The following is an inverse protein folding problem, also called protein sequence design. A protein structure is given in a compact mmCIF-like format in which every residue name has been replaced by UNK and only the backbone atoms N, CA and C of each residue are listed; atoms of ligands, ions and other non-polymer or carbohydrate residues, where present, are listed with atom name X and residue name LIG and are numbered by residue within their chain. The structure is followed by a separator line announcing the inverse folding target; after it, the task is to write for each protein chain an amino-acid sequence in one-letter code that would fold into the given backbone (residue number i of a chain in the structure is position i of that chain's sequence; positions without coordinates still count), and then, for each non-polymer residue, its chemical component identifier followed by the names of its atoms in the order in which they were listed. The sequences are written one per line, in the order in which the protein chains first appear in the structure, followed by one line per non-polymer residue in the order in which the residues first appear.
data_IF_253578134960
#
_entry.id   IF_253578134960
#
_cell.length_a   1.000
_cell.length_b   1.000
_cell.length_c   1.000
_cell.angle_alpha   90.00
_cell.angle_beta   90.00
_cell.angle_gamma   90.00
#
_symmetry.space_group_name_H-M   'P 1'
#
loop_
_entity.id
_entity.type
_entity.pdbx_description
1 polymer ?
#
# COMPACT_ATOMS: atom_id res chain seq x y z
N UNK A 1 -32.49 62.75 76.01
CA UNK A 1 -32.85 61.30 75.05
C UNK A 1 -32.04 61.61 74.36
N UNK A 2 -30.66 60.78 74.15
CA UNK A 2 -29.85 60.50 73.28
C UNK A 2 -29.48 59.27 72.76
N UNK A 3 -30.33 58.88 71.65
CA UNK A 3 -30.05 57.99 70.29
C UNK A 3 -28.97 57.49 69.90
N UNK A 4 -28.39 56.23 70.67
CA UNK A 4 -27.24 55.55 70.41
C UNK A 4 -27.31 54.83 69.23
N UNK A 5 -26.51 55.08 68.42
CA UNK A 5 -26.47 54.35 66.79
C UNK A 5 -25.06 53.49 66.67
N UNK A 6 -25.62 52.40 66.89
CA UNK A 6 -24.64 50.77 66.83
C UNK A 6 -24.40 50.76 65.86
N UNK A 7 -23.29 50.71 65.47
CA UNK A 7 -22.28 50.47 63.95
C UNK A 7 -21.98 49.02 64.01
N UNK A 8 -23.06 48.16 63.30
CA UNK A 8 -22.49 47.23 63.14
C UNK A 8 -21.14 46.73 61.97
N UNK A 9 -20.21 46.58 62.31
CA UNK A 9 -19.12 46.34 61.51
C UNK A 9 -19.35 45.32 60.64
N UNK A 10 -19.76 45.15 59.82
CA UNK A 10 -19.61 43.16 58.44
C UNK A 10 -18.01 43.38 57.90
N UNK A 11 -17.11 42.33 58.58
CA UNK A 11 -16.16 42.10 58.13
C UNK A 11 -16.35 41.04 57.08
N UNK A 12 -16.81 41.39 56.05
CA UNK A 12 -16.52 40.37 54.93
C UNK A 12 -15.04 39.63 54.81
N UNK A 13 -15.31 38.37 54.74
CA UNK A 13 -13.78 37.42 54.42
C UNK A 13 -13.84 37.26 52.57
N UNK A 14 -13.42 38.05 51.68
CA UNK A 14 -12.86 37.57 50.34
C UNK A 14 -11.95 36.35 50.27
N UNK A 15 -12.52 35.50 50.22
CA UNK A 15 -11.63 33.74 49.75
C UNK A 15 -11.16 34.14 48.83
N UNK A 16 -9.91 34.66 48.51
CA UNK A 16 -9.37 34.39 47.28
C UNK A 16 -8.92 32.69 46.99
N UNK A 17 -9.67 32.31 45.77
CA UNK A 17 -9.66 30.92 45.33
C UNK A 17 -8.08 30.91 44.81
N UNK A 18 -7.26 30.85 45.22
CA UNK A 18 -5.99 30.77 44.13
C UNK A 18 -6.35 29.37 43.58
N UNK A 19 -6.34 29.55 42.14
CA UNK A 19 -6.78 28.84 41.57
C UNK A 19 -5.48 28.29 40.61
N UNK A 20 -4.37 28.08 41.54
CA UNK A 20 -3.18 27.34 41.15
C UNK A 20 -3.48 26.65 39.40
N UNK A 21 -2.90 27.46 38.43
CA UNK A 21 -3.19 26.96 37.21
C UNK A 21 -1.75 26.05 37.16
N UNK A 22 -1.99 24.72 37.46
CA UNK A 22 -0.34 24.02 37.22
C UNK A 22 -0.75 24.18 35.43
N UNK A 23 0.48 24.85 35.27
CA UNK A 23 1.44 24.58 34.20
C UNK A 23 2.05 23.53 34.34
N UNK A 24 1.39 22.72 34.00
CA UNK A 24 2.31 21.21 33.76
C UNK A 24 2.88 21.69 32.31
N UNK A 25 4.11 22.21 32.10
CA UNK A 25 5.32 22.22 31.46
C UNK A 25 5.44 20.87 30.92
N UNK A 26 4.64 20.24 30.17
CA UNK A 26 5.04 19.16 29.43
C UNK A 26 6.58 18.51 29.51
N UNK A 27 7.04 17.77 30.15
CA UNK A 27 8.84 17.86 29.59
C UNK A 27 9.04 18.02 28.39
N UNK A 28 9.94 18.46 27.66
CA UNK A 28 10.33 18.38 26.41
C UNK A 28 10.03 16.74 26.11
N UNK A 29 9.00 16.57 25.40
CA UNK A 29 9.07 15.11 24.89
C UNK A 29 10.13 14.90 23.78
N UNK A 30 11.20 13.99 23.94
CA UNK A 30 11.90 13.49 23.00
C UNK A 30 10.95 13.09 21.60
N UNK A 31 10.75 13.99 20.69
CA UNK A 31 10.01 14.24 19.37
C UNK A 31 10.60 13.49 18.70
N UNK A 32 10.66 12.58 17.95
CA UNK A 32 10.99 12.01 17.03
C UNK A 32 10.13 11.53 15.35
N UNK A 33 10.57 12.31 14.58
CA UNK A 33 9.72 11.63 13.16
C UNK A 33 10.45 10.24 12.61
N UNK A 34 9.59 9.40 11.92
CA UNK A 34 9.34 8.21 10.79
C UNK A 34 10.25 8.75 10.03
N UNK A 35 11.37 8.42 9.26
CA UNK A 35 12.08 9.20 8.25
C UNK A 35 11.60 8.38 6.83
N UNK A 36 10.90 8.72 6.26
CA UNK A 36 10.55 8.40 4.69
C UNK A 36 11.21 9.44 3.97
N UNK A 37 11.78 8.24 2.79
CA UNK A 37 12.37 8.65 1.96
C UNK A 37 11.48 9.27 0.63
N UNK A 38 10.22 8.38 0.55
CA UNK A 38 9.87 8.17 -0.94
C UNK A 38 8.92 8.54 -0.46
N UNK A 39 8.06 7.65 0.38
CA UNK A 39 6.56 7.42 0.89
C UNK A 39 6.13 8.80 1.20
N UNK A 40 4.51 9.44 0.98
CA UNK A 40 4.04 10.67 0.98
C UNK A 40 2.18 10.40 1.60
N UNK A 41 2.08 9.28 1.75
CA UNK A 41 1.11 9.22 2.09
C UNK A 41 1.01 9.15 3.32
N UNK A 42 1.72 8.99 4.28
CA UNK A 42 1.56 8.42 5.89
C UNK A 42 3.16 9.68 6.47
N UNK A 43 2.88 9.70 7.70
CA UNK A 43 3.68 10.21 8.95
C UNK A 43 3.57 10.11 9.79
N UNK A 44 4.73 9.20 10.85
CA UNK A 44 4.30 9.24 11.92
C UNK A 44 5.83 9.89 12.54
N UNK A 45 4.81 10.50 14.18
CA UNK A 45 5.52 11.17 14.85
C UNK A 45 5.24 10.23 16.47
N UNK A 46 6.36 9.95 16.91
CA UNK A 46 6.91 9.61 18.46
C UNK A 46 7.01 10.57 19.12
N UNK A 47 6.41 10.53 20.31
CA UNK A 47 6.31 11.59 21.38
C UNK A 47 6.91 10.72 22.69
N UNK A 48 7.47 9.68 23.07
CA UNK A 48 7.63 8.73 23.61
C UNK A 48 6.99 8.38 24.51
N UNK A 49 5.92 8.88 24.69
CA UNK A 49 4.45 8.61 25.62
C UNK A 49 3.29 7.98 24.63
N UNK A 50 3.49 8.01 23.52
CA UNK A 50 2.49 7.72 22.61
C UNK A 50 2.95 8.50 21.00
N UNK A 51 2.52 7.51 19.95
CA UNK A 51 2.51 8.02 18.76
C UNK A 51 1.76 8.69 18.10
N UNK A 52 1.06 9.28 17.23
CA UNK A 52 0.48 9.59 15.79
C UNK A 52 1.08 9.76 14.65
N UNK A 53 0.23 8.25 14.22
CA UNK A 53 0.00 7.98 12.59
C UNK A 53 -0.96 9.09 11.74
N UNK A 54 -0.64 9.52 11.02
CA UNK A 54 -1.61 10.51 10.03
C UNK A 54 -1.08 9.53 8.51
N UNK A 55 -2.21 9.30 8.17
CA UNK A 55 -2.59 8.62 6.61
C UNK A 55 -3.27 10.21 6.08
N UNK A 56 -2.48 10.55 4.61
CA UNK A 56 -2.57 11.62 3.86
C UNK A 56 -3.25 11.12 2.60
N UNK A 57 -4.58 11.52 1.95
CA UNK A 57 -5.09 11.35 0.83
C UNK A 57 -4.85 9.79 -0.10
N UNK A 58 -5.39 8.78 1.36
CA UNK A 58 -5.51 7.20 0.99
C UNK A 58 -6.28 6.90 -0.31
N UNK A 59 -6.79 7.27 -0.83
CA UNK A 59 -7.58 7.42 -2.36
C UNK A 59 -7.31 8.32 -2.97
N UNK A 60 -7.42 8.14 -4.31
CA UNK A 60 -6.92 9.51 -5.54
C UNK A 60 -8.06 10.78 -5.19
N UNK A 61 -7.48 12.43 -5.00
CA UNK A 61 -9.05 13.34 -4.97
C UNK A 61 -9.01 13.47 -3.12
N UNK A 62 -8.95 12.43 -2.57
CA UNK A 62 -9.35 12.68 -1.04
C UNK A 62 -7.97 14.15 -0.74
N UNK A 63 -9.30 14.85 0.65
CA UNK A 63 -8.46 15.75 0.73
C UNK A 63 -8.18 15.78 2.27
N UNK A 64 -9.00 14.47 3.01
CA UNK A 64 -8.91 13.98 4.35
C UNK A 64 -7.69 13.44 4.85
N UNK A 65 -7.28 13.95 5.60
CA UNK A 65 -5.84 13.72 6.33
C UNK A 65 -6.60 12.86 7.51
N UNK A 66 -6.66 11.63 8.05
CA UNK A 66 -6.84 10.91 8.87
C UNK A 66 -5.87 10.59 10.16
N UNK A 67 -6.33 10.78 11.69
CA UNK A 67 -4.82 10.68 12.63
C UNK A 67 -5.38 9.93 13.36
N UNK A 68 -4.27 9.21 13.68
CA UNK A 68 -4.54 7.66 14.53
C UNK A 68 -3.73 7.95 15.93
N UNK A 69 -4.20 7.88 16.92
CA UNK A 69 -3.11 7.78 18.00
C UNK A 69 -3.23 6.38 18.52
N UNK A 70 -1.49 6.09 18.57
CA UNK A 70 -0.77 4.71 18.81
C UNK A 70 -0.48 4.61 20.37
N UNK A 71 -0.90 3.70 20.97
CA UNK A 71 -0.57 3.45 22.37
C UNK A 71 0.42 2.15 22.92
N UNK A 72 0.85 1.76 24.10
CA UNK A 72 1.06 0.54 24.34
C UNK A 72 -0.10 0.20 25.35
N UNK A 73 0.04 -0.66 25.50
CA UNK A 73 -0.99 -1.45 26.70
C UNK A 73 -0.72 -0.65 27.70
N UNK A 74 0.30 -0.34 28.07
CA UNK A 74 0.86 0.21 29.66
C UNK A 74 0.37 1.78 29.67
N UNK A 75 0.72 1.86 28.07
CA UNK A 75 0.65 3.79 28.28
C UNK A 75 -1.10 4.18 28.38
N UNK A 76 -2.04 2.78 27.51
CA UNK A 76 -3.48 2.97 27.16
C UNK A 76 -4.13 3.36 28.59
N UNK A 77 -3.47 2.25 29.99
CA UNK A 77 -3.45 2.39 31.19
C UNK A 77 -3.60 3.69 31.95
N UNK A 78 -2.39 4.20 31.32
CA UNK A 78 -2.44 5.65 32.80
C UNK A 78 -2.69 6.81 31.83
N UNK A 79 -2.75 6.77 30.62
CA UNK A 79 -3.11 8.22 29.68
C UNK A 79 -4.85 8.41 29.47
N UNK A 80 -4.92 9.54 29.97
CA UNK A 80 -6.08 9.53 29.13
C UNK A 80 -6.65 10.91 28.04
N UNK A 81 -7.05 10.35 27.17
CA UNK A 81 -7.28 11.46 25.55
C UNK A 81 -8.44 11.68 24.95
N UNK A 82 -8.65 12.71 24.80
CA UNK A 82 -9.85 13.01 23.88
C UNK A 82 -10.12 12.01 22.71
N UNK A 83 -11.15 11.20 22.62
CA UNK A 83 -11.73 10.23 21.45
C UNK A 83 -11.89 10.88 20.62
N UNK A 84 -11.95 12.27 20.36
CA UNK A 84 -13.05 13.04 19.72
C UNK A 84 -12.11 14.03 18.38
N UNK A 85 -10.47 14.06 18.93
CA UNK A 85 -9.58 14.28 18.87
C UNK A 85 -8.96 13.29 17.74
N UNK A 86 -9.40 12.19 17.37
CA UNK A 86 -8.83 11.36 16.65
C UNK A 86 -9.64 10.45 16.20
N UNK A 87 -9.41 9.39 14.58
CA UNK A 87 -10.07 9.04 13.75
C UNK A 87 -10.04 7.55 14.54
N UNK A 88 -9.42 7.08 15.23
CA UNK A 88 -9.19 6.17 16.02
C UNK A 88 -7.84 6.13 17.31
N UNK A 89 -8.10 5.38 18.17
CA UNK A 89 -6.86 4.92 19.34
C UNK A 89 -7.09 3.59 19.16
N UNK A 90 -5.61 3.30 18.78
CA UNK A 90 -4.97 2.11 18.29
C UNK A 90 -4.13 1.77 19.76
N UNK A 91 -4.53 -0.10 20.21
CA UNK A 91 -3.24 -0.72 20.86
C UNK A 91 -2.21 -1.17 20.52
N UNK A 92 -0.85 -0.41 20.33
CA UNK A 92 0.49 -1.38 19.70
C UNK A 92 1.27 -1.99 20.75
N UNK A 93 1.82 -2.89 20.69
CA UNK A 93 1.91 -4.00 18.94
C UNK A 93 0.51 -4.54 18.92
N UNK A 94 -0.27 -4.63 17.39
CA UNK A 94 -1.18 -5.28 17.48
C UNK A 94 -0.93 -7.09 17.60
N UNK A 95 -2.00 -7.71 18.16
CA UNK A 95 -1.54 -9.24 17.83
C UNK A 95 -2.78 -9.74 16.66
N UNK A 96 -4.09 -9.37 16.53
CA UNK A 96 -4.87 -9.91 15.89
C UNK A 96 -4.91 -8.41 14.37
N UNK A 97 -5.07 -8.65 13.55
CA UNK A 97 -5.33 -8.18 12.38
C UNK A 97 -5.94 -8.67 11.40
N UNK A 98 -6.81 -7.47 10.71
CA UNK A 98 -7.74 -8.07 9.36
C UNK A 98 -6.65 -7.13 8.32
N UNK A 99 -6.28 -7.37 6.96
CA UNK A 99 -6.00 -6.50 6.29
C UNK A 99 -6.99 -7.02 5.03
N UNK A 100 -7.31 -5.70 4.11
CA UNK A 100 -7.82 -6.42 2.94
C UNK A 100 -7.41 -6.38 2.02
N UNK A 101 -6.15 -5.67 1.78
CA UNK A 101 -5.50 -6.41 0.29
C UNK A 101 -4.52 -6.87 -0.01
N UNK A 102 -4.33 -8.01 -0.56
CA UNK A 102 -3.39 -8.76 -1.29
C UNK A 102 -1.79 -8.21 -0.97
N UNK A 103 -1.77 -6.83 -0.76
CA UNK A 103 -0.38 -6.20 -1.22
C UNK A 103 0.04 -6.10 0.24
N UNK A 104 -0.88 -5.91 1.25
CA UNK A 104 -0.66 -5.69 2.54
C UNK A 104 0.02 -6.99 3.09
N UNK A 105 -0.08 -8.51 2.72
CA UNK A 105 0.42 -9.51 3.17
C UNK A 105 2.08 -9.88 3.01
N UNK A 106 2.51 -9.08 2.12
CA UNK A 106 4.21 -9.22 2.37
C UNK A 106 4.98 -8.43 3.43
N UNK A 107 4.19 -7.36 3.34
CA UNK A 107 4.46 -6.44 5.01
C UNK A 107 4.52 -7.50 6.01
N UNK A 108 3.31 -8.07 6.21
CA UNK A 108 3.68 -8.87 7.24
C UNK A 108 4.38 -10.15 7.61
N UNK A 109 4.53 -10.79 6.36
CA UNK A 109 5.67 -11.56 6.16
C UNK A 109 6.93 -11.51 6.38
N UNK A 110 7.08 -10.29 5.76
CA UNK A 110 8.51 -9.81 5.30
C UNK A 110 9.03 -9.03 7.35
N UNK A 111 8.00 -8.90 8.20
CA UNK A 111 8.04 -8.64 9.48
C UNK A 111 8.29 -10.02 10.50
N UNK A 112 8.05 -10.99 10.17
CA UNK A 112 7.48 -12.47 10.36
C UNK A 112 6.51 -12.00 11.34
N UNK A 113 5.29 -11.37 11.08
CA UNK A 113 3.92 -11.55 11.71
C UNK A 113 2.95 -11.63 11.39
N UNK A 114 2.98 -12.58 10.33
CA UNK A 114 1.77 -13.28 8.84
C UNK A 114 0.83 -13.65 10.15
N UNK A 115 1.24 -14.54 11.02
CA UNK A 115 0.52 -15.16 12.67
C UNK A 115 -0.68 -14.37 12.97
N UNK A 116 -0.61 -12.99 12.92
CA UNK A 116 -1.33 -12.34 13.67
C UNK A 116 -2.64 -12.08 12.69
N UNK A 117 -2.64 -12.03 11.18
CA UNK A 117 -3.55 -12.19 10.49
C UNK A 117 -4.62 -13.28 10.94
N UNK A 118 -5.95 -12.71 10.79
CA UNK A 118 -6.94 -13.58 11.72
C UNK A 118 -7.91 -13.60 10.68
N UNK A 119 -8.61 -12.90 9.78
CA UNK A 119 -9.04 -12.66 8.95
C UNK A 119 -8.69 -12.07 7.36
N UNK A 120 -8.99 -12.15 6.14
CA UNK A 120 -9.14 -11.37 5.22
C UNK A 120 -10.20 -11.51 4.09
N UNK A 121 -10.56 -11.28 3.33
CA UNK A 121 -11.49 -10.47 2.30
C UNK A 121 -11.31 -11.25 1.15
N UNK A 122 -11.62 -12.77 0.61
CA UNK A 122 -11.43 -13.24 -0.88
C UNK A 122 -10.14 -13.59 -0.70
N UNK A 123 -9.71 -14.57 0.29
CA UNK A 123 -8.88 -15.74 0.50
C UNK A 123 -7.96 -16.42 -0.39
N UNK A 124 -9.14 -16.70 -1.84
CA UNK A 124 -8.47 -17.48 -2.79
C UNK A 124 -7.17 -16.53 -3.94
N UNK A 125 -7.47 -15.10 -3.61
CA UNK A 125 -6.36 -14.24 -3.95
C UNK A 125 -5.03 -14.67 -3.40
N UNK A 126 -4.97 -15.13 -2.44
CA UNK A 126 -4.03 -15.40 -1.78
C UNK A 126 -2.21 -15.76 -2.39
N UNK A 127 -1.71 -15.31 -2.92
CA UNK A 127 -0.71 -16.30 -3.25
C UNK A 127 0.44 -16.47 -2.61
N UNK A 128 0.64 -15.70 -1.22
CA UNK A 128 1.81 -16.62 -0.20
C UNK A 128 1.57 -17.83 0.29
N UNK A 129 2.45 -19.13 0.10
CA UNK A 129 2.25 -20.25 0.44
C UNK A 129 2.32 -20.24 2.21
N UNK A 130 3.01 -19.42 2.53
CA UNK A 130 2.78 -19.67 4.31
C UNK A 130 1.61 -19.02 4.53
N UNK A 131 1.06 -17.97 4.04
CA UNK A 131 -0.81 -17.38 4.20
C UNK A 131 -1.75 -18.63 4.24
N UNK A 132 -1.29 -18.95 2.80
CA UNK A 132 -2.18 -20.15 2.71
C UNK A 132 -2.16 -21.02 3.64
N UNK A 133 -0.63 -21.65 3.95
CA UNK A 133 -0.83 -22.55 5.17
C UNK A 133 -1.97 -22.61 6.41
N UNK A 134 -2.01 -21.03 6.59
CA UNK A 134 -2.31 -20.19 7.75
C UNK A 134 -4.28 -20.62 7.15
N UNK A 135 -4.87 -20.40 6.40
CA UNK A 135 -6.36 -20.36 5.81
C UNK A 135 -6.40 -21.35 5.78
N UNK A 136 -5.56 -22.63 5.08
CA UNK A 136 -5.85 -23.86 5.17
C UNK A 136 -6.37 -24.89 5.85
N UNK A 137 -5.67 -24.42 7.36
CA UNK A 137 -5.46 -24.81 8.75
C UNK A 137 -6.56 -23.81 9.35
N UNK A 138 -7.64 -23.05 8.93
CA UNK A 138 -8.58 -22.30 9.00
C UNK A 138 -8.01 -21.26 10.46
N UNK A 139 -6.79 -20.67 10.68
CA UNK A 139 -6.17 -19.83 11.67
C UNK A 139 -6.59 -18.77 10.78
N UNK A 140 -6.51 -18.31 9.50
CA UNK A 140 -7.16 -16.88 8.63
C UNK A 140 -9.02 -17.57 8.59
N UNK A 141 -9.79 -16.68 8.68
CA UNK A 141 -10.77 -16.92 8.01
C UNK A 141 -11.27 -15.95 6.98
N UNK A 142 -12.20 -16.58 5.93
CA UNK A 142 -12.58 -16.36 4.48
C UNK A 142 -13.82 -14.67 5.27
N UNK A 143 -13.82 -13.75 5.02
CA UNK A 143 -14.64 -12.68 5.28
C UNK A 143 -15.65 -12.05 3.75
N UNK A 144 -15.41 -13.21 2.74
CA UNK A 144 -16.00 -12.37 1.95
C UNK A 144 -15.67 -11.53 0.93
N UNK A 145 -15.97 -10.33 0.25
CA UNK A 145 -15.66 -9.45 -0.61
C UNK A 145 -14.78 -8.20 0.09
N UNK A 146 -13.93 -7.12 -0.25
CA UNK A 146 -13.45 -6.16 0.24
C UNK A 146 -14.53 -5.12 0.50
N UNK A 147 -15.86 -4.53 -0.52
CA UNK A 147 -16.76 -4.06 -0.40
C UNK A 147 -17.91 -4.72 0.47
N UNK A 148 -18.29 -6.17 0.54
CA UNK A 148 -19.19 -6.53 1.54
C UNK A 148 -18.73 -7.48 2.61
N UNK A 149 -17.36 -7.04 3.25
CA UNK A 149 -16.90 -8.36 4.29
C UNK A 149 -17.74 -8.40 5.18
N UNK A 150 -18.31 -9.30 5.42
CA UNK A 150 -18.86 -10.57 6.29
C UNK A 150 -18.71 -9.81 8.12
N UNK A 151 -19.60 -8.47 8.35
CA UNK A 151 -19.33 -8.32 9.85
C UNK A 151 -19.31 -9.01 10.85
N UNK A 152 -20.29 -10.46 10.67
CA UNK A 152 -20.95 -10.93 11.60
C UNK A 152 -19.49 -12.19 12.00
N UNK A 153 -18.54 -12.78 10.95
CA UNK A 153 -17.65 -13.23 11.44
C UNK A 153 -16.28 -12.45 11.73
N UNK A 154 -16.24 -11.23 11.53
CA UNK A 154 -15.02 -10.35 11.55
C UNK A 154 -15.35 -9.97 13.38
N UNK A 155 -16.75 -9.67 13.72
CA UNK A 155 -16.82 -9.24 15.17
C UNK A 155 -16.43 -10.28 15.68
N UNK A 156 -16.70 -11.92 15.59
CA UNK A 156 -16.55 -13.07 16.74
C UNK A 156 -14.63 -13.08 16.01
N UNK A 157 -14.15 -12.91 15.32
CA UNK A 157 -12.40 -12.75 15.53
C UNK A 157 -11.98 -11.70 16.57
N UNK A 158 -12.97 -10.75 16.62
CA UNK A 158 -12.77 -9.49 17.10
C UNK A 158 -11.21 -8.86 17.57
N UNK A 159 -10.62 -8.79 15.54
CA UNK A 159 -9.33 -8.21 15.82
C UNK A 159 -9.10 -7.03 16.52
N UNK A 160 -7.73 -6.62 16.77
CA UNK A 160 -7.39 -5.37 17.12
C UNK A 160 -7.38 -4.40 16.08
N UNK A 161 -7.25 -4.60 14.54
CA UNK A 161 -7.35 -3.64 13.58
C UNK A 161 -7.99 -4.24 12.51
N UNK A 162 -8.42 -3.40 11.76
CA UNK A 162 -8.64 -3.45 10.33
C UNK A 162 -7.74 -2.56 9.38
N UNK A 163 -6.94 -2.97 8.67
CA UNK A 163 -6.22 -2.02 7.87
C UNK A 163 -7.18 -2.27 6.56
N UNK A 164 -7.39 -0.92 5.84
CA UNK A 164 -7.94 -1.22 4.97
C UNK A 164 -8.10 -0.73 3.55
N UNK A 165 -8.27 -0.92 2.55
CA UNK A 165 -7.79 -0.68 1.18
C UNK A 165 -9.09 -0.04 0.99
N UNK A 166 -8.99 1.34 0.16
CA UNK A 166 -10.32 1.68 -0.06
C UNK A 166 -10.03 2.76 -1.13
N UNK A 167 -11.14 2.59 -2.42
CA UNK A 167 -11.31 3.26 -3.83
C UNK A 167 -11.39 4.89 -3.25
N UNK A 168 -12.39 4.87 -2.22
CA UNK A 168 -13.20 6.22 -2.02
C UNK A 168 -13.67 6.47 -0.85
N UNK A 169 -14.52 7.60 -0.39
CA UNK A 169 -14.43 7.89 1.04
C UNK A 169 -15.98 6.99 1.59
N UNK A 170 -16.63 6.15 0.74
CA UNK A 170 -18.04 5.87 1.02
C UNK A 170 -18.08 4.37 1.30
N UNK A 171 -17.13 3.68 1.79
CA UNK A 171 -16.96 2.59 2.46
C UNK A 171 -18.01 2.09 3.58
N UNK A 172 -19.47 1.87 2.92
CA UNK A 172 -20.33 1.50 4.12
C UNK A 172 -19.82 0.35 4.94
N UNK A 173 -19.67 -0.50 4.83
CA UNK A 173 -18.69 -1.76 5.54
C UNK A 173 -17.55 -0.66 6.80
N UNK A 174 -16.97 -0.70 6.20
CA UNK A 174 -16.05 0.18 7.41
C UNK A 174 -16.51 0.92 8.26
N UNK A 175 -17.44 1.60 7.74
CA UNK A 175 -18.39 2.32 8.43
C UNK A 175 -18.88 2.13 9.47
N UNK A 176 -19.66 0.34 9.60
CA UNK A 176 -20.13 -0.31 9.56
C UNK A 176 -18.95 -1.04 11.16
N UNK A 177 -18.27 -1.20 10.61
CA UNK A 177 -16.94 -1.89 11.51
C UNK A 177 -16.87 -0.91 12.79
N UNK A 178 -16.34 0.46 12.21
CA UNK A 178 -15.88 1.48 13.37
C UNK A 178 -16.78 1.68 14.25
N UNK A 179 -18.29 2.00 13.54
CA UNK A 179 -19.35 1.27 15.08
C UNK A 179 -19.20 0.27 15.96
N UNK A 180 -19.04 -0.58 15.65
CA UNK A 180 -19.03 -1.99 16.88
C UNK A 180 -17.74 -2.07 17.48
N UNK A 181 -16.96 -0.63 17.33
CA UNK A 181 -15.98 -0.76 18.05
C UNK A 181 -14.56 -0.90 17.33
N UNK A 182 -14.31 -1.86 16.59
CA UNK A 182 -13.18 -2.03 15.65
C UNK A 182 -12.68 -1.26 15.22
N UNK A 183 -11.25 -0.81 15.54
CA UNK A 183 -10.51 0.16 14.90
C UNK A 183 -10.56 0.14 13.48
N UNK A 184 -10.93 1.06 12.84
CA UNK A 184 -10.27 1.03 10.74
C UNK A 184 -9.12 2.07 10.79
N UNK A 185 -8.12 1.57 10.07
CA UNK A 185 -7.29 2.41 9.09
C UNK A 185 -7.17 2.42 7.93
N UNK A 186 -6.33 2.87 6.67
CA UNK A 186 -6.42 3.11 5.84
C UNK A 186 -4.85 2.91 5.46
N UNK A 187 -4.68 1.94 4.57
CA UNK A 187 -3.37 2.15 3.82
C UNK A 187 -3.49 2.55 2.05
N UNK A 188 -2.52 3.30 2.13
CA UNK A 188 -2.72 4.43 0.80
C UNK A 188 -1.62 4.20 -0.19
N UNK A 189 -0.88 2.92 -0.03
CA UNK A 189 0.15 2.34 -0.85
C UNK A 189 0.05 2.73 -2.24
N UNK A 190 -1.69 2.49 -2.80
CA UNK A 190 -1.46 1.96 -3.89
C UNK A 190 -1.72 3.33 -4.64
N UNK A 191 -1.80 4.81 -4.09
CA UNK A 191 -1.48 6.23 -4.74
C UNK A 191 -0.18 6.73 -4.90
N UNK A 192 0.60 5.94 -4.02
CA UNK A 192 2.24 6.69 -3.91
C UNK A 192 2.33 6.60 -5.09
N UNK A 193 2.93 7.51 -5.82
CA UNK A 193 4.06 8.22 -7.10
C UNK A 193 5.06 7.30 -7.87
N UNK A 194 5.40 6.39 -6.59
CA UNK A 194 7.01 5.52 -7.50
C UNK A 194 7.11 4.58 -6.63
N UNK A 195 7.71 3.58 -7.61
CA UNK A 195 7.53 1.85 -6.69
C UNK A 195 8.52 2.16 -5.56
N UNK A 196 9.23 3.19 -5.16
CA UNK A 196 9.95 2.84 -4.16
C UNK A 196 9.32 3.30 -2.32
N UNK A 197 8.09 4.55 -3.34
CA UNK A 197 7.18 4.85 -2.21
C UNK A 197 6.48 3.94 -1.60
N UNK A 198 6.28 3.26 -2.95
CA UNK A 198 4.90 2.01 -2.32
C UNK A 198 5.54 0.49 -1.50
N UNK A 199 6.68 0.53 -1.76
CA UNK A 199 7.49 -0.77 -1.26
C UNK A 199 7.97 0.04 0.34
N UNK A 200 7.96 1.25 0.62
CA UNK A 200 8.06 2.09 2.01
C UNK A 200 7.12 1.87 2.78
N UNK A 201 5.65 1.33 2.55
CA UNK A 201 4.79 1.28 3.00
C UNK A 201 4.96 -0.09 4.21
N UNK A 202 6.30 -0.68 4.14
CA UNK A 202 6.16 -1.59 5.32
C UNK A 202 6.82 -1.41 6.31
N UNK A 203 7.19 0.07 6.47
CA UNK A 203 7.21 0.82 7.89
C UNK A 203 6.01 0.95 8.48
N UNK A 204 4.90 1.50 7.72
CA UNK A 204 3.54 1.98 8.37
C UNK A 204 3.20 0.72 9.13
N UNK A 205 3.60 -0.57 8.87
CA UNK A 205 3.47 -2.33 9.37
C UNK A 205 4.36 -2.17 10.51
N UNK A 206 5.38 -1.34 10.51
CA UNK A 206 6.57 -1.98 11.35
C UNK A 206 6.38 -0.82 12.36
N UNK A 207 5.52 0.26 12.85
CA UNK A 207 4.92 0.76 13.24
C UNK A 207 3.61 0.25 14.10
N UNK A 208 2.71 -0.25 13.70
CA UNK A 208 1.70 -0.96 13.79
C UNK A 208 1.87 -2.26 14.81
N UNK A 209 3.22 -3.03 14.87
CA UNK A 209 4.15 -4.49 15.07
C UNK A 209 4.66 -3.81 16.04
N UNK A 210 5.59 -2.44 16.02
CA UNK A 210 6.68 -1.72 16.99
C UNK A 210 7.91 -2.94 16.74
N UNK A 211 7.68 -3.07 15.29
CA UNK A 211 8.79 -3.32 14.53
C UNK A 211 9.44 -1.93 13.50
N UNK A 212 9.92 -1.19 13.57
CA UNK A 212 10.21 0.29 13.09
C UNK A 212 11.78 -0.37 12.59
N UNK A 213 12.49 -0.96 13.54
CA UNK A 213 13.97 -1.24 12.86
C UNK A 213 14.33 -2.09 12.12
N UNK A 214 13.26 -3.27 12.07
CA UNK A 214 13.29 -4.49 10.97
C UNK A 214 13.05 -3.66 9.81
N UNK A 215 11.76 -3.12 9.55
CA UNK A 215 11.58 -2.56 8.81
C UNK A 215 12.36 -1.80 7.71
N UNK A 216 12.98 -0.53 8.48
CA UNK A 216 13.70 0.13 8.26
C UNK A 216 14.98 -0.83 7.63
N UNK A 217 15.54 -1.91 7.99
CA UNK A 217 16.30 -2.81 7.48
C UNK A 217 16.14 -3.46 5.92
N UNK A 218 14.42 -4.18 6.23
CA UNK A 218 14.14 -4.68 5.30
C UNK A 218 13.89 -3.49 4.18
N UNK A 219 13.22 -2.65 3.82
CA UNK A 219 13.24 -1.40 3.18
C UNK A 219 14.59 -0.92 2.42
N UNK A 220 15.72 -0.21 3.22
CA UNK A 220 16.91 -0.13 2.97
C UNK A 220 17.39 -1.50 1.99
N UNK A 221 17.73 -2.70 2.02
CA UNK A 221 18.10 -3.88 1.10
C UNK A 221 17.25 -3.49 0.50
N UNK A 222 15.85 -3.73 0.35
CA UNK A 222 15.33 -3.35 -1.28
C UNK A 222 14.87 -2.37 -2.14
N UNK A 223 15.53 -1.22 -1.00
CA UNK A 223 16.16 0.58 -2.22
C UNK A 223 17.03 0.16 -2.67
N UNK A 224 17.87 -1.24 -1.99
CA UNK A 224 19.62 -1.14 -2.47
C UNK A 224 19.63 -2.06 -3.47
N UNK A 225 18.81 -3.24 -3.71
CA UNK A 225 18.58 -3.70 -4.61
C UNK A 225 18.32 -3.27 -5.70
N UNK A 226 17.01 -2.23 -5.52
CA UNK A 226 16.20 -1.63 -6.49
C UNK A 226 17.28 -0.54 -7.45
N UNK A 227 18.20 0.25 -6.77
CA UNK A 227 19.33 1.09 -7.18
C UNK A 227 20.70 0.71 -7.96
N UNK A 228 20.73 -1.05 -7.65
CA UNK A 228 22.05 -1.38 -7.96
C UNK A 228 21.78 -2.27 -9.59
N UNK A 229 19.94 -2.51 -10.02
CA UNK A 229 19.33 -3.02 -10.76
C UNK A 229 19.19 -2.11 -11.67
N UNK A 230 18.79 -0.79 -11.48
CA UNK A 230 18.67 0.70 -12.36
C UNK A 230 20.44 0.70 -12.66
N UNK A 231 20.87 0.71 -12.01
CA UNK A 231 22.73 1.13 -12.15
C UNK A 231 22.74 0.26 -12.91
N UNK A 232 22.54 -1.15 -13.24
CA UNK A 232 23.20 -2.36 -14.04
C UNK A 232 22.56 -1.68 -15.44
N UNK A 233 21.01 -1.76 -15.04
CA UNK A 233 20.82 -1.14 -16.73
C UNK A 233 20.81 -0.11 -17.54
N UNK A 234 21.64 0.85 -16.48
CA UNK A 234 21.83 2.19 -17.21
C UNK A 234 22.87 2.48 -18.06
N UNK A 235 23.90 0.71 -18.23
CA UNK A 235 24.91 0.70 -18.45
C UNK A 235 25.12 0.24 -20.54
N UNK A 236 23.94 -0.05 -20.45
CA UNK A 236 23.56 -0.45 -21.54
C UNK A 236 22.99 0.72 -22.68
N UNK A 237 23.26 0.67 -23.84
CA UNK A 237 22.82 2.04 -24.83
C UNK A 237 21.91 1.67 -25.98
N UNK A 238 21.67 -0.07 -26.14
CA UNK A 238 20.37 -0.06 -26.97
C UNK A 238 19.31 -0.01 -25.88
N UNK A 239 18.22 0.27 -26.66
CA UNK A 239 16.63 0.59 -25.82
C UNK A 239 15.45 -0.18 -26.32
N UNK A 240 15.39 -1.29 -26.25
CA UNK A 240 14.27 -2.29 -26.86
C UNK A 240 12.82 -1.04 -26.59
N UNK A 241 11.97 -1.14 -27.83
CA UNK A 241 10.62 -0.24 -27.96
C UNK A 241 9.87 -1.05 -27.29
N UNK A 242 8.70 -0.85 -26.10
CA UNK A 242 8.21 -1.62 -25.54
C UNK A 242 6.54 -0.84 -25.47
N UNK A 243 5.65 -2.10 -26.00
CA UNK A 243 4.29 -1.45 -25.52
C UNK A 243 3.54 -2.27 -24.52
N UNK A 244 2.69 -1.61 -23.56
CA UNK A 244 2.54 -2.35 -22.74
C UNK A 244 0.81 -2.43 -22.75
N UNK A 245 -0.23 -3.10 -21.78
CA UNK A 245 -1.64 -2.85 -21.90
C UNK A 245 -2.17 -3.58 -22.84
N UNK A 246 -3.43 -3.65 -22.84
CA UNK A 246 -3.96 -4.46 -24.02
C UNK A 246 -5.66 -4.09 -23.83
N UNK A 247 -6.96 -4.06 -25.15
CA UNK A 247 -7.95 -3.35 -24.92
C UNK A 247 -8.99 -4.01 -23.55
N UNK A 248 -9.81 -3.28 -23.07
CA UNK A 248 -10.16 -4.10 -22.28
C UNK A 248 -12.31 -2.86 -22.75
N UNK A 249 -12.83 -4.03 -23.32
CA UNK A 249 -13.68 -3.53 -24.83
C UNK A 249 -13.07 -2.87 -25.49
N UNK A 250 -13.58 -1.65 -25.60
CA UNK A 250 -13.41 -0.80 -26.80
C UNK A 250 -12.01 0.16 -26.61
N UNK A 251 -10.92 0.22 -25.23
CA UNK A 251 -10.79 1.30 -24.81
C UNK A 251 -9.22 0.23 -24.28
N UNK A 252 -8.00 0.53 -25.02
CA UNK A 252 -7.05 0.41 -24.60
C UNK A 252 -6.10 1.06 -23.52
N UNK A 253 -6.05 0.22 -22.39
CA UNK A 253 -5.16 0.52 -21.21
C UNK A 253 -4.10 0.47 -20.90
N UNK A 254 -3.06 1.29 -20.22
CA UNK A 254 -1.58 1.31 -20.51
C UNK A 254 -0.86 2.28 -19.65
N UNK A 255 0.37 2.01 -18.43
CA UNK A 255 0.36 3.10 -18.08
C UNK A 255 0.63 4.74 -18.24
N UNK A 256 0.06 5.23 -17.59
CA UNK A 256 1.22 7.46 -17.73
C UNK A 256 1.88 6.95 -18.02
N UNK A 257 2.53 8.44 -18.48
CA UNK A 257 4.36 8.04 -18.24
C UNK A 257 4.79 8.19 -17.23
N UNK A 258 3.95 9.41 -16.00
CA UNK A 258 4.92 9.26 -14.94
C UNK A 258 4.23 8.55 -13.95
N UNK A 259 3.31 7.53 -14.04
CA UNK A 259 2.90 6.44 -13.24
C UNK A 259 3.84 5.42 -12.69
N UNK A 260 4.01 4.84 -11.96
CA UNK A 260 4.74 4.07 -11.30
C UNK A 260 5.48 2.51 -11.96
N UNK A 261 4.29 2.01 -12.50
CA UNK A 261 5.21 1.13 -13.53
C UNK A 261 5.45 1.53 -14.99
N UNK A 262 5.56 3.19 -15.65
CA UNK A 262 6.03 3.56 -16.40
C UNK A 262 7.72 3.91 -15.71
N UNK A 263 8.15 4.17 -14.58
CA UNK A 263 8.86 4.59 -13.74
C UNK A 263 9.54 3.31 -13.60
N UNK A 264 9.14 2.22 -13.38
CA UNK A 264 9.59 1.01 -13.63
C UNK A 264 10.51 0.45 -15.19
N UNK A 265 9.58 0.68 -15.99
CA UNK A 265 10.40 0.70 -17.71
C UNK A 265 11.28 1.56 -17.71
N UNK A 266 11.24 2.85 -17.30
CA UNK A 266 12.49 4.03 -17.48
C UNK A 266 13.60 3.21 -17.08
N UNK A 267 13.49 2.94 -15.35
CA UNK A 267 14.23 2.38 -14.49
C UNK A 267 14.93 0.78 -15.72
N UNK A 268 14.37 -0.30 -16.04
CA UNK A 268 15.02 -1.12 -16.47
C UNK A 268 15.61 -0.46 -18.17
N UNK A 269 15.82 0.94 -18.44
CA UNK A 269 16.49 1.50 -19.49
C UNK A 269 16.03 1.32 -20.64
N UNK A 270 14.53 1.57 -20.64
CA UNK A 270 13.79 0.75 -22.37
C UNK A 270 12.94 1.88 -22.46
N UNK A 271 13.02 2.02 -24.31
CA UNK A 271 12.07 3.19 -24.69
C UNK A 271 10.48 2.90 -24.72
N UNK A 272 9.68 3.32 -23.77
CA UNK A 272 8.32 3.10 -23.24
C UNK A 272 8.12 4.01 -24.20
N UNK A 273 7.03 3.76 -25.25
CA UNK A 273 6.23 4.41 -26.19
C UNK A 273 5.29 5.68 -25.38
N UNK A 274 4.99 5.15 -24.09
CA UNK A 274 3.97 6.78 -24.37
C UNK A 274 4.60 7.16 -22.60
N UNK A 275 6.03 7.12 -22.80
CA UNK A 275 6.54 8.03 -21.66
C UNK A 275 5.99 9.51 -21.59
N UNK A 276 6.34 9.73 -22.62
CA UNK A 276 5.98 11.63 -22.52
C UNK A 276 4.88 11.67 -22.02
N UNK A 277 3.85 11.18 -21.85
CA UNK A 277 2.22 11.26 -21.51
C UNK A 277 2.44 11.37 -19.75
N UNK A 278 1.20 12.38 -19.23
CA UNK A 278 1.57 12.56 -18.18
C UNK A 278 0.28 12.07 -17.31
N UNK A 279 0.68 11.53 -15.96
CA UNK A 279 -0.38 11.11 -15.39
C UNK A 279 -0.16 9.76 -14.55
N UNK A 280 -0.74 9.30 -13.07
CA UNK A 280 -0.40 8.45 -12.42
C UNK A 280 -1.26 6.84 -12.39
N UNK A 281 -1.98 7.35 -12.95
CA UNK A 281 -2.90 6.03 -13.26
C UNK A 281 -2.39 5.41 -15.14
N UNK A 282 -3.70 4.84 -15.21
CA UNK A 282 -4.08 4.38 -16.68
C UNK A 282 -4.19 5.35 -17.45
N UNK A 283 -3.60 5.16 -18.64
CA UNK A 283 -3.90 6.27 -19.84
C UNK A 283 -4.79 5.12 -20.68
N UNK A 284 -5.66 5.92 -21.09
CA UNK A 284 -7.21 5.19 -22.17
C UNK A 284 -7.09 5.97 -24.03
N UNK A 285 -6.83 4.69 -24.58
CA UNK A 285 -6.24 4.84 -26.25
C UNK A 285 -7.50 3.81 -27.21
N UNK A 286 -7.83 4.66 -27.84
CA UNK A 286 -8.43 3.90 -29.50
C UNK A 286 -7.26 2.61 -29.70
N UNK A 287 -7.77 1.69 -30.21
CA UNK A 287 -7.13 0.60 -30.94
C UNK A 287 -6.32 0.93 -31.84
N UNK A 288 -6.92 2.22 -32.61
CA UNK A 288 -5.72 2.61 -33.96
C UNK A 288 -4.78 4.08 -33.63
N UNK A 289 -4.68 4.38 -32.68
CA UNK A 289 -3.97 5.19 -32.15
C UNK A 289 -3.04 4.44 -31.77
N UNK A 290 -2.75 3.22 -30.95
CA UNK A 290 -2.05 2.61 -30.22
C UNK A 290 -1.49 1.73 -31.49
N UNK A 291 -2.22 1.06 -32.23
CA UNK A 291 -1.92 0.26 -33.07
C UNK A 291 -0.84 0.83 -33.92
N UNK A 292 -1.44 2.54 -34.71
CA UNK A 292 -0.59 3.36 -35.65
C UNK A 292 1.20 3.80 -34.53
N UNK A 293 1.12 3.87 -33.53
CA UNK A 293 2.14 4.33 -32.51
C UNK A 293 3.58 3.15 -32.51
N UNK A 294 2.46 1.99 -31.87
CA UNK A 294 3.40 0.53 -31.59
C UNK A 294 3.04 -0.44 -32.43
N UNK A 295 2.54 -0.65 -33.12
CA UNK A 295 2.62 -1.80 -34.21
C UNK A 295 4.27 -2.56 -34.66
N UNK A 296 5.18 -1.34 -34.71
CA UNK A 296 6.43 -1.71 -34.75
C UNK A 296 7.62 -1.99 -33.57
N UNK A 297 6.60 -2.24 -32.05
CA UNK A 297 7.45 -2.55 -30.59
C UNK A 297 8.03 -3.47 -30.71
N UNK A 298 9.12 -3.93 -30.32
CA UNK A 298 10.37 -4.71 -29.97
C UNK A 298 9.59 -5.95 -29.50
N UNK A 299 8.98 -5.39 -27.88
CA UNK A 299 8.75 -6.09 -27.11
C UNK A 299 6.87 -5.29 -26.95
N UNK A 300 6.37 -6.47 -26.30
CA UNK A 300 4.99 -6.35 -25.88
C UNK A 300 4.93 -6.83 -24.47
N UNK A 301 4.50 -6.13 -23.38
CA UNK A 301 4.74 -6.38 -21.73
C UNK A 301 3.54 -5.86 -21.28
N UNK A 302 3.18 -7.24 -20.57
CA UNK A 302 1.60 -7.10 -19.97
C UNK A 302 0.60 -6.97 -20.29
N UNK A 303 0.12 -7.80 -21.27
CA UNK A 303 -1.36 -7.60 -22.47
C UNK A 303 -2.43 -7.90 -21.34
N UNK A 304 -2.71 -7.34 -20.36
CA UNK A 304 -3.72 -7.08 -19.84
C UNK A 304 -3.73 -8.56 -18.88
N UNK A 305 -4.83 -9.27 -18.68
CA UNK A 305 -5.49 -10.61 -18.32
C UNK A 305 -4.96 -12.00 -19.21
N UNK A 306 -4.52 -11.60 -20.27
CA UNK A 306 -4.49 -12.49 -21.38
C UNK A 306 -2.81 -13.49 -21.18
N UNK A 307 -3.11 -14.70 -21.32
CA UNK A 307 -2.10 -15.87 -20.39
C UNK A 307 -1.95 -16.65 -21.66
N UNK A 308 -1.85 -16.57 -23.48
CA UNK A 308 -1.68 -17.02 -24.03
C UNK A 308 -1.53 -16.20 -25.47
N UNK A 309 -0.75 -16.40 -26.53
CA UNK A 309 -1.14 -16.02 -27.60
C UNK A 309 -2.74 -16.18 -28.46
N UNK A 310 -2.91 -17.46 -28.15
CA UNK A 310 -4.34 -18.33 -28.45
C UNK A 310 -5.33 -17.35 -28.29
N UNK A 311 -5.42 -17.13 -26.70
CA UNK A 311 -5.89 -15.76 -26.04
C UNK A 311 -6.24 -14.54 -26.40
N UNK A 312 -5.32 -13.76 -27.02
CA UNK A 312 -4.85 -13.11 -27.39
C UNK A 312 -5.57 -12.59 -28.89
N UNK A 313 -5.21 -13.37 -29.89
CA UNK A 313 -5.89 -13.96 -31.22
C UNK A 313 -7.34 -13.93 -31.13
N UNK A 314 -7.95 -14.74 -30.06
CA UNK A 314 -9.24 -14.88 -30.20
C UNK A 314 -10.01 -13.95 -29.47
N UNK A 315 -9.59 -12.96 -28.66
CA UNK A 315 -9.96 -11.43 -28.21
C UNK A 315 -10.01 -10.22 -28.95
N UNK A 316 -8.92 -10.14 -30.30
CA UNK A 316 -9.25 -9.60 -31.39
C UNK A 316 -7.85 -10.03 -32.41
N UNK A 317 -8.40 -10.27 -33.17
CA UNK A 317 -7.39 -10.76 -34.39
C UNK A 317 -6.64 -9.75 -34.83
N UNK A 318 -6.65 -8.36 -35.04
CA UNK A 318 -5.58 -7.66 -34.93
C UNK A 318 -4.42 -7.37 -34.31
N UNK A 319 -4.47 -7.56 -33.04
CA UNK A 319 -3.46 -8.10 -32.14
C UNK A 319 -2.29 -8.77 -33.12
N UNK A 320 -2.43 -9.85 -34.03
CA UNK A 320 -2.09 -10.76 -34.76
C UNK A 320 -0.63 -9.78 -36.02
N UNK A 321 -1.16 -8.47 -36.08
CA UNK A 321 -0.30 -7.23 -36.75
C UNK A 321 0.55 -6.66 -35.82
N UNK A 322 0.70 -6.87 -34.21
CA UNK A 322 1.91 -6.51 -33.96
C UNK A 322 3.38 -6.87 -33.98
N UNK A 323 4.39 -6.46 -34.47
CA UNK A 323 5.75 -7.39 -34.89
C UNK A 323 6.18 -8.15 -33.45
N UNK A 324 5.63 -7.65 -32.23
CA UNK A 324 5.91 -8.39 -30.91
C UNK A 324 5.03 -9.42 -30.82
N UNK A 325 3.68 -9.58 -31.14
CA UNK A 325 3.24 -10.67 -31.32
C UNK A 325 3.87 -11.54 -32.24
N UNK A 326 4.26 -11.65 -33.91
CA UNK A 326 4.91 -11.97 -34.78
C UNK A 326 5.76 -12.25 -34.31
N UNK A 327 6.91 -12.12 -33.83
CA UNK A 327 8.10 -12.16 -33.53
C UNK A 327 8.42 -13.10 -31.98
N UNK A 328 7.18 -13.49 -31.33
CA UNK A 328 6.41 -13.92 -30.41
C UNK A 328 7.18 -12.95 -28.95
N UNK A 329 7.66 -12.21 -29.15
CA UNK A 329 8.11 -11.54 -27.96
C UNK A 329 7.40 -10.64 -26.96
N UNK A 330 6.36 -11.52 -26.47
CA UNK A 330 5.20 -10.89 -25.37
C UNK A 330 5.38 -11.61 -24.10
N UNK A 331 5.64 -10.92 -23.18
CA UNK A 331 5.80 -11.43 -22.01
C UNK A 331 4.41 -10.54 -20.60
N UNK A 332 4.13 -11.58 -19.98
CA UNK A 332 3.11 -11.40 -18.66
C UNK A 332 3.27 -11.99 -17.44
N UNK A 333 2.64 -11.39 -16.29
CA UNK A 333 3.12 -11.75 -14.87
C UNK A 333 1.55 -12.77 -14.69
N UNK A 334 0.57 -12.84 -15.22
CA UNK A 334 -0.50 -13.43 -15.00
C UNK A 334 -0.31 -14.71 -15.26
N UNK A 335 0.86 -15.39 -15.63
CA UNK A 335 0.78 -17.07 -15.97
C UNK A 335 1.61 -16.98 -14.38
N UNK A 336 1.86 -16.14 -13.28
CA UNK A 336 2.45 -16.75 -12.40
C UNK A 336 1.82 -16.38 -11.13
N UNK A 337 1.43 -17.87 -10.83
CA UNK A 337 0.06 -17.82 -9.79
C UNK A 337 0.52 -18.48 -8.41
N UNK A 338 -0.42 -17.94 -7.26
CA UNK A 338 -0.26 -18.81 -6.23
C UNK A 338 -1.64 -19.80 -6.54
N UNK A 339 -1.45 -21.02 -5.46
CA UNK A 339 -2.16 -22.58 -5.22
C UNK A 339 -3.89 -22.15 -5.78
N UNK A 340 -4.87 -20.99 -5.67
CA UNK A 340 -5.50 -20.77 -5.83
C UNK A 340 -5.84 -20.01 -7.01
N UNK A 341 -4.91 -19.43 -7.91
CA UNK A 341 -4.77 -18.68 -9.33
C UNK A 341 -4.63 -17.32 -8.73
N UNK A 342 -4.20 -17.26 -7.34
CA UNK A 342 -4.18 -15.22 -7.27
C UNK A 342 -2.74 -14.74 -7.90
N UNK A 343 -2.31 -14.25 -8.54
CA UNK A 343 -1.49 -13.47 -9.66
C UNK A 343 0.06 -13.11 -8.48
N UNK A 344 0.78 -13.80 -8.86
CA UNK A 344 2.06 -13.03 -7.40
C UNK A 344 2.26 -11.85 -7.62
N UNK A 345 2.33 -10.99 -9.11
CA UNK A 345 2.50 -9.81 -9.29
C UNK A 345 1.58 -8.66 -8.10
N UNK A 346 0.68 -9.15 -8.61
CA UNK A 346 -0.33 -8.22 -7.76
C UNK A 346 -0.17 -8.22 -5.84
N UNK A 347 -0.02 -9.08 -5.49
CA UNK A 347 0.41 -9.42 -4.17
C UNK A 347 1.73 -8.82 -3.69
N UNK A 348 3.21 -9.44 -4.35
CA UNK A 348 3.81 -9.26 -3.90
C UNK A 348 5.07 -7.87 -4.27
N UNK A 349 4.69 -7.70 -5.35
CA UNK A 349 5.50 -6.37 -6.93
C UNK A 349 5.22 -5.27 -6.00
N UNK A 350 4.33 -4.90 -5.53
CA UNK A 350 4.14 -3.94 -5.28
C UNK A 350 5.17 -3.72 -3.59
N UNK A 351 5.36 -4.66 -3.03
CA UNK A 351 6.51 -4.35 -2.27
C UNK A 351 7.55 -4.62 -2.39
N UNK A 352 7.88 -5.69 -3.81
CA UNK A 352 9.23 -5.93 -4.07
C UNK A 352 9.57 -5.19 -5.79
N UNK A 353 9.32 -4.33 -5.49
CA UNK A 353 9.66 -3.01 -6.65
C UNK A 353 11.11 -4.01 -7.65
N UNK A 354 12.11 -3.95 -6.81
CA UNK A 354 13.39 -4.64 -6.93
C UNK A 354 13.47 -5.92 -7.68
N UNK A 355 12.41 -6.96 -7.68
CA UNK A 355 12.49 -8.02 -8.13
C UNK A 355 12.17 -7.90 -9.47
N UNK A 356 10.94 -6.80 -9.57
CA UNK A 356 9.98 -6.53 -10.73
C UNK A 356 11.15 -6.03 -11.51
N UNK A 357 11.91 -5.10 -11.53
CA UNK A 357 12.95 -4.90 -12.29
C UNK A 357 14.08 -5.62 -12.62
N UNK A 358 14.64 -6.20 -12.22
CA UNK A 358 15.32 -7.30 -12.28
C UNK A 358 14.70 -8.21 -13.05
N UNK A 359 13.70 -8.13 -13.30
CA UNK A 359 12.77 -9.35 -14.19
C UNK A 359 12.67 -8.02 -15.91
N UNK A 360 11.64 -6.58 -15.51
CA UNK A 360 11.81 -5.94 -16.70
C UNK A 360 13.35 -5.73 -17.42
N UNK A 361 14.53 -6.14 -16.59
CA UNK A 361 15.74 -5.85 -17.36
C UNK A 361 16.58 -7.03 -17.75
N UNK A 362 15.87 -8.22 -17.34
CA UNK A 362 16.41 -9.50 -17.59
C UNK A 362 15.77 -9.95 -19.57
N UNK A 363 14.30 -9.51 -19.08
CA UNK A 363 13.33 -9.53 -20.51
C UNK A 363 14.06 -8.73 -21.29
N UNK A 364 14.27 -7.79 -21.26
CA UNK A 364 14.49 -6.17 -22.48
C UNK A 364 16.14 -6.33 -22.63
N UNK A 365 17.01 -6.88 -21.89
CA UNK A 365 18.65 -6.73 -21.88
C UNK A 365 19.15 -8.17 -21.31
N UNK A 366 18.83 -9.41 -21.70
CA UNK A 366 18.88 -10.36 -20.88
C UNK A 366 20.62 -10.92 -20.96
N UNK A 367 21.29 -10.30 -21.44
CA UNK A 367 22.81 -10.07 -21.36
C UNK A 367 23.27 -9.33 -20.10
N UNK A 368 23.29 -8.94 -19.17
CA UNK A 368 23.29 -8.03 -18.10
C UNK A 368 22.64 -9.23 -16.72
N UNK A 369 21.79 -10.03 -16.90
CA UNK A 369 21.40 -10.70 -15.72
C UNK A 369 21.67 -11.94 -16.53
N UNK A 370 22.45 -12.64 -16.97
CA UNK A 370 22.34 -14.33 -17.24
C UNK A 370 21.55 -15.32 -16.95
N UNK A 371 21.95 -15.13 -15.41
CA UNK A 371 21.71 -16.39 -14.48
C UNK A 371 20.54 -15.99 -13.26
N UNK A 372 19.79 -14.59 -14.26
CA UNK A 372 18.73 -14.90 -13.05
C UNK A 372 17.58 -15.42 -14.21
N UNK A 373 16.01 -15.60 -13.08
CA UNK A 373 15.24 -16.45 -13.58
C UNK A 373 14.39 -15.14 -13.27
N UNK A 374 12.87 -14.64 -14.37
CA UNK A 374 12.17 -13.62 -13.92
C UNK A 374 11.53 -14.54 -12.33
N UNK A 375 11.21 -13.31 -11.45
CA UNK A 375 9.90 -14.02 -10.80
C UNK A 375 8.56 -13.98 -10.95
N UNK A 376 8.37 -13.15 -11.35
CA UNK A 376 6.63 -12.72 -12.32
C UNK A 376 6.45 -12.62 -13.17
N UNK A 377 7.47 -12.54 -14.28
CA UNK A 377 7.30 -12.36 -15.85
C UNK A 377 7.25 -13.31 -16.34
N UNK A 378 6.48 -13.99 -17.50
CA UNK A 378 7.07 -15.40 -18.20
C UNK A 378 6.51 -15.00 -19.70
N UNK A 379 7.82 -15.50 -20.58
CA UNK A 379 6.78 -15.30 -22.25
C UNK A 379 5.24 -15.80 -22.04
N UNK A 380 4.49 -15.26 -22.66
CA UNK A 380 3.52 -15.44 -23.37
C UNK A 380 3.16 -17.11 -23.78
N UNK A 381 2.39 -17.89 -23.39
CA UNK A 381 2.04 -19.10 -23.81
C UNK A 381 1.64 -19.51 -25.32
N UNK A 382 2.51 -20.13 -25.75
CA UNK A 382 1.75 -20.57 -27.28
C UNK A 382 0.75 -21.45 -27.54
#
# INVERSE_FOLDING_TARGET
MKKLFLLVLIIGFVGCKNDKKINRTLPSLDRSELILKYAKGFSVVDYGQYKILKINSPWPKSEKTYTYLLLTKEQAMVSTFNKDDYDAIITIPIEKIVVTSTTHIPALELLGVEQTLVGFPGTDYVSSEKVRGLIDTKKIRELGENEGINTEVLLELNPDLVVGFGIDGNNKTFETIKKSGIPVIYNGDWVEDSPLAKAEWIKFFGVLFNKVAEADSIFNQIEKDYLDAKALASKVTTKPSVLSGAMHKDVWYLPNGTSPEAQLLKDANVNYLYSETTGSGSLALSFESVFEKAKAADLWLSPSYYSSFEALEKANQHYTKFDAFKNKSIYTFVNTTGATGGVLYYELGTTRPDLVLKDLIKICHPELLKDYKPYFFKPLNR
#
